data_IF_623713097796
#
_entry.id   IF_623713097796
#
_cell.length_a   1.000
_cell.length_b   1.000
_cell.length_c   1.000
_cell.angle_alpha   90.00
_cell.angle_beta   90.00
_cell.angle_gamma   90.00
#
_symmetry.space_group_name_H-M   'P 1'
#
loop_
_entity.id
_entity.type
_entity.pdbx_description
1 polymer ?
#
# COMPACT_ATOMS: atom_id res chain seq x y z
N UNK A 1 -33.60 -30.63 27.35
CA UNK A 1 -31.98 -30.98 26.00
C UNK A 1 -32.05 -30.71 24.79
N UNK A 2 -32.87 -31.35 24.20
CA UNK A 2 -32.83 -31.54 23.13
C UNK A 2 -33.13 -29.58 22.51
N UNK A 3 -34.20 -28.64 23.12
CA UNK A 3 -34.26 -27.29 22.57
C UNK A 3 -32.65 -26.77 23.13
N UNK A 4 -32.29 -27.07 24.07
CA UNK A 4 -30.89 -26.24 24.49
C UNK A 4 -29.94 -26.81 23.76
N UNK A 5 -29.69 -28.13 22.76
CA UNK A 5 -28.80 -28.45 21.99
C UNK A 5 -29.36 -27.39 20.01
N UNK A 6 -30.04 -26.90 20.60
CA UNK A 6 -30.74 -26.56 18.87
C UNK A 6 -30.36 -24.81 19.04
N UNK A 7 -30.82 -24.11 20.37
CA UNK A 7 -29.91 -22.80 20.39
C UNK A 7 -28.71 -22.81 20.22
N UNK A 8 -27.93 -23.72 21.22
CA UNK A 8 -26.43 -23.61 20.85
C UNK A 8 -26.08 -23.38 19.28
N UNK A 9 -26.69 -24.72 18.50
CA UNK A 9 -26.46 -24.78 16.95
C UNK A 9 -26.17 -23.73 16.72
N UNK A 10 -27.91 -22.70 16.75
CA UNK A 10 -28.21 -21.94 16.12
C UNK A 10 -27.18 -20.15 16.75
N UNK A 11 -26.64 -20.50 17.87
CA UNK A 11 -25.61 -19.43 18.29
C UNK A 11 -24.60 -19.67 17.54
N UNK A 12 -23.96 -21.35 17.39
CA UNK A 12 -22.73 -21.33 16.19
C UNK A 12 -22.88 -20.73 14.92
N UNK A 13 -24.19 -21.37 14.17
CA UNK A 13 -24.07 -20.76 13.06
C UNK A 13 -24.44 -19.12 12.70
N UNK A 14 -24.98 -18.60 13.55
CA UNK A 14 -25.04 -17.23 13.74
C UNK A 14 -23.51 -16.50 13.71
N UNK A 15 -22.54 -16.73 14.73
CA UNK A 15 -21.11 -16.39 14.90
C UNK A 15 -20.44 -16.80 13.50
N UNK A 16 -20.91 -17.72 13.08
CA UNK A 16 -19.57 -18.53 11.74
C UNK A 16 -20.47 -17.56 10.89
N UNK A 17 -21.79 -17.38 10.59
CA UNK A 17 -21.86 -16.35 9.28
C UNK A 17 -21.18 -14.98 9.28
N UNK A 18 -21.81 -14.26 11.16
CA UNK A 18 -21.23 -12.84 11.08
C UNK A 18 -19.50 -13.13 11.05
N UNK A 19 -18.64 -13.65 11.24
CA UNK A 19 -17.08 -14.30 11.21
C UNK A 19 -17.03 -14.05 9.49
N UNK A 20 -17.71 -14.52 9.08
CA UNK A 20 -17.67 -15.02 7.63
C UNK A 20 -17.77 -14.21 6.73
N UNK A 21 -18.87 -12.90 7.28
CA UNK A 21 -19.05 -11.56 6.19
C UNK A 21 -18.04 -11.13 7.13
N UNK A 22 -17.71 -11.05 7.91
CA UNK A 22 -16.52 -9.68 8.74
C UNK A 22 -15.70 -9.68 7.66
N UNK A 23 -15.01 -10.94 7.36
CA UNK A 23 -13.75 -11.38 6.81
C UNK A 23 -13.98 -11.40 5.25
N UNK A 24 -15.26 -11.51 4.47
CA UNK A 24 -15.51 -12.01 3.36
C UNK A 24 -15.26 -10.57 2.46
N UNK A 25 -16.56 -9.60 3.38
CA UNK A 25 -16.80 -7.92 2.75
C UNK A 25 -16.52 -7.19 3.80
N UNK A 26 -16.03 -7.11 4.85
CA UNK A 26 -15.30 -6.06 5.69
C UNK A 26 -13.79 -6.38 5.66
N UNK A 27 -13.33 -7.61 5.01
CA UNK A 27 -11.93 -7.47 4.73
C UNK A 27 -11.15 -7.77 6.62
N UNK A 28 -11.57 -7.88 7.30
CA UNK A 28 -11.19 -8.44 8.74
C UNK A 28 -10.54 -9.47 8.63
N UNK A 29 -9.38 -9.23 9.61
CA UNK A 29 -8.43 -10.87 9.77
C UNK A 29 -7.29 -11.03 8.28
N UNK A 30 -7.89 -9.99 7.11
CA UNK A 30 -6.57 -9.86 6.40
C UNK A 30 -5.81 -8.70 6.42
N UNK A 31 -5.11 -8.44 7.18
CA UNK A 31 -4.50 -6.82 7.49
C UNK A 31 -3.36 -7.20 6.27
N UNK A 32 -2.65 -5.79 5.63
CA UNK A 32 -1.96 -5.23 5.15
C UNK A 32 -0.66 -6.03 6.55
N UNK A 33 0.71 -6.88 5.46
CA UNK A 33 1.21 -7.23 6.77
C UNK A 33 2.65 -6.79 6.87
N UNK A 34 3.60 -6.16 7.96
CA UNK A 34 4.71 -5.30 7.66
C UNK A 34 5.67 -6.50 7.83
N UNK A 35 7.17 -6.27 7.25
CA UNK A 35 8.33 -6.95 7.55
C UNK A 35 9.28 -5.76 8.02
N UNK A 36 9.86 -6.68 9.05
CA UNK A 36 11.48 -6.02 9.62
C UNK A 36 12.28 -5.54 8.26
N UNK A 37 12.89 -4.40 8.17
CA UNK A 37 14.46 -3.99 7.07
C UNK A 37 14.95 -3.71 8.17
N UNK A 38 16.54 -4.15 8.14
CA UNK A 38 18.08 -3.63 8.74
C UNK A 38 17.98 -2.16 8.93
N UNK A 39 17.37 -1.29 8.08
CA UNK A 39 17.86 0.10 7.96
C UNK A 39 16.85 0.98 8.11
N UNK A 40 15.66 0.81 7.70
CA UNK A 40 14.69 1.40 7.57
C UNK A 40 13.57 1.06 9.35
N UNK A 41 14.20 -0.15 9.96
CA UNK A 41 12.93 -0.78 11.03
C UNK A 41 12.34 -1.69 10.45
N UNK A 42 10.78 -0.78 9.56
CA UNK A 42 10.18 -2.41 8.67
C UNK A 42 9.58 -1.34 8.01
N UNK A 43 9.08 -1.67 7.17
CA UNK A 43 8.49 -1.68 5.49
C UNK A 43 6.77 -2.76 5.19
N UNK A 44 5.99 -2.09 4.21
CA UNK A 44 5.17 -3.27 4.37
C UNK A 44 5.78 -4.41 2.97
N UNK A 45 5.25 -5.25 3.65
CA UNK A 45 5.87 -6.65 2.61
C UNK A 45 5.14 -6.65 1.26
N UNK A 46 6.23 -6.93 0.71
CA UNK A 46 6.07 -6.72 -0.82
C UNK A 46 4.95 -7.50 -1.68
N UNK A 47 4.44 -7.23 -2.60
CA UNK A 47 3.16 -7.97 -3.66
C UNK A 47 1.97 -7.86 -2.72
N UNK A 48 1.45 -7.26 -2.15
CA UNK A 48 0.05 -7.93 -1.86
C UNK A 48 -1.16 -6.75 -2.17
N UNK A 49 -1.86 -7.46 -2.48
CA UNK A 49 -3.29 -6.77 -3.06
C UNK A 49 -4.36 -7.40 -2.82
N UNK A 50 -5.01 -6.48 -1.53
CA UNK A 50 -6.04 -6.77 -0.64
C UNK A 50 -7.30 -5.68 -0.28
N UNK A 51 -8.36 -6.48 0.41
CA UNK A 51 -9.56 -5.47 0.10
C UNK A 51 -9.86 -5.22 2.09
N UNK A 52 -9.69 -4.33 2.32
CA UNK A 52 -10.46 -3.97 3.64
C UNK A 52 -11.14 -2.66 4.17
N UNK A 53 -12.46 -2.97 5.00
CA UNK A 53 -13.17 -1.74 4.55
C UNK A 53 -14.06 -1.29 3.25
N UNK A 54 -13.69 -1.77 2.38
CA UNK A 54 -14.24 -1.83 0.77
C UNK A 54 -12.86 -1.05 -0.06
N UNK A 55 -12.01 -0.54 0.85
CA UNK A 55 -11.08 -0.31 0.20
C UNK A 55 -9.99 -1.33 -0.40
N UNK A 56 -9.39 -1.14 -1.78
CA UNK A 56 -8.32 -1.96 -2.32
C UNK A 56 -7.15 -1.00 -1.82
N UNK A 57 -6.47 -2.42 -1.11
CA UNK A 57 -4.86 -1.82 -0.98
C UNK A 57 -4.16 -2.22 -1.76
N UNK A 58 -3.17 -1.96 -2.55
CA UNK A 58 -2.22 -2.61 -3.41
C UNK A 58 -1.12 -1.60 -2.45
N UNK A 59 -0.19 -2.73 -2.42
CA UNK A 59 1.23 -2.80 -2.33
C UNK A 59 2.14 -3.14 -3.15
N UNK A 60 3.38 -2.42 -3.96
CA UNK A 60 3.89 -3.10 -4.92
C UNK A 60 5.31 -3.59 -4.45
N UNK A 61 6.06 -4.16 -5.37
CA UNK A 61 7.47 -4.99 -5.59
C UNK A 61 8.34 -4.72 -4.46
N UNK A 62 8.08 -3.56 -4.22
CA UNK A 62 9.26 -2.35 -3.51
C UNK A 62 8.68 -1.71 -2.28
N UNK A 63 7.29 -2.75 -1.71
CA UNK A 63 6.92 -2.07 -0.69
C UNK A 63 5.63 -1.14 -0.30
N UNK A 64 5.99 -0.24 -1.73
CA UNK A 64 5.42 0.84 -2.06
C UNK A 64 3.49 1.14 -2.01
N UNK A 65 2.86 2.06 -1.42
CA UNK A 65 1.77 1.97 -1.75
C UNK A 65 1.19 2.51 -2.69
N UNK A 66 1.87 2.22 -4.32
CA UNK A 66 1.80 2.43 -5.64
C UNK A 66 1.36 1.18 -6.34
N UNK A 67 1.15 1.34 -7.69
CA UNK A 67 1.08 0.87 -8.89
C UNK A 67 2.48 0.04 -8.86
N UNK A 68 2.81 -1.12 -9.36
CA UNK A 68 3.92 -1.30 -9.87
C UNK A 68 5.10 -0.53 -11.15
N UNK A 69 6.21 -0.73 -11.03
CA UNK A 69 6.92 -0.03 -11.98
C UNK A 69 8.58 -0.53 -12.02
N UNK A 70 8.85 -0.06 -13.09
CA UNK A 70 10.05 -0.96 -13.42
C UNK A 70 11.34 -0.45 -12.87
N UNK A 71 12.44 -1.42 -12.23
CA UNK A 71 13.72 -0.56 -11.49
C UNK A 71 14.15 0.40 -11.90
N UNK A 72 14.35 0.45 -13.35
CA UNK A 72 14.82 2.01 -14.06
C UNK A 72 13.78 2.55 -14.81
N UNK A 73 14.19 3.96 -15.42
CA UNK A 73 13.30 4.36 -16.23
C UNK A 73 13.50 3.49 -17.46
N UNK A 74 12.11 3.04 -17.93
CA UNK A 74 11.62 2.76 -19.37
C UNK A 74 11.95 3.71 -20.38
N UNK A 75 11.89 4.69 -20.34
CA UNK A 75 12.13 5.75 -21.42
C UNK A 75 13.07 6.92 -20.54
N UNK A 76 14.00 7.70 -21.55
CA UNK A 76 14.52 8.90 -20.94
C UNK A 76 13.47 10.02 -20.40
N UNK A 77 12.48 10.56 -21.15
CA UNK A 77 11.35 10.98 -21.17
C UNK A 77 10.72 10.81 -19.82
N UNK A 78 10.84 9.28 -18.67
CA UNK A 78 10.05 9.16 -18.09
C UNK A 78 10.09 10.00 -17.16
N UNK A 79 8.89 10.54 -16.40
CA UNK A 79 9.35 11.46 -14.94
C UNK A 79 8.50 10.49 -13.95
N UNK A 80 9.44 10.97 -12.80
CA UNK A 80 9.15 9.89 -11.26
C UNK A 80 9.29 10.74 -10.34
N UNK A 81 8.40 10.57 -9.43
CA UNK A 81 8.17 11.28 -8.16
C UNK A 81 8.07 9.96 -7.06
N UNK A 82 9.50 10.67 -6.40
CA UNK A 82 8.84 9.82 -4.94
C UNK A 82 8.68 10.40 -4.09
N UNK A 83 7.45 10.06 -3.17
CA UNK A 83 6.75 10.49 -2.41
C UNK A 83 6.98 10.11 -0.68
N UNK A 84 7.88 10.32 -0.04
CA UNK A 84 7.95 10.32 1.41
C UNK A 84 6.94 10.63 2.90
N UNK A 85 6.77 9.67 3.44
CA UNK A 85 6.13 9.96 4.48
C UNK A 85 5.58 8.97 5.33
N UNK A 86 4.66 9.24 5.97
CA UNK A 86 4.20 8.68 7.35
C UNK A 86 2.30 8.20 7.07
N UNK A 87 1.78 7.76 7.89
CA UNK A 87 0.26 7.29 8.05
C UNK A 87 -0.58 8.23 6.75
N UNK A 88 -0.30 9.56 6.31
CA UNK A 88 -0.58 10.57 5.75
C UNK A 88 -0.77 10.38 4.44
N UNK A 89 0.72 9.97 4.28
CA UNK A 89 0.93 9.74 2.35
C UNK A 89 0.24 8.75 2.27
N UNK A 90 0.34 7.40 3.40
CA UNK A 90 0.05 6.12 3.09
C UNK A 90 -1.86 5.72 2.80
N UNK A 91 -2.31 6.83 3.23
CA UNK A 91 -3.57 7.14 3.53
C UNK A 91 -4.54 5.66 4.36
N UNK A 92 -3.34 4.70 5.06
CA UNK A 92 -4.19 3.59 5.77
C UNK A 92 -4.82 2.82 5.23
N UNK A 93 -5.95 2.17 5.97
CA UNK A 93 -6.98 1.27 5.37
C UNK A 93 -8.36 1.79 5.07
N UNK A 94 -8.59 3.40 5.01
CA UNK A 94 -9.62 3.77 5.10
C UNK A 94 -9.66 4.34 3.58
N UNK A 95 -8.50 4.62 3.19
CA UNK A 95 -8.36 5.33 1.55
C UNK A 95 -8.16 4.42 0.37
N UNK A 96 -9.37 4.53 -0.87
CA UNK A 96 -8.99 3.41 -1.92
C UNK A 96 -7.78 4.11 -1.92
N UNK A 97 -7.34 2.53 -3.04
CA UNK A 97 -5.90 3.04 -3.51
C UNK A 97 -5.87 4.25 -4.65
N UNK A 98 -7.06 4.49 -5.24
CA UNK A 98 -7.48 5.08 -6.37
C UNK A 98 -7.69 6.82 -5.56
N UNK A 99 -8.03 6.69 -4.45
CA UNK A 99 -8.16 8.04 -3.79
C UNK A 99 -6.71 8.75 -2.95
N UNK A 100 -5.50 7.72 -3.19
CA UNK A 100 -4.58 7.92 -2.46
C UNK A 100 -4.23 9.34 -2.83
N UNK A 101 -3.38 10.20 -2.34
CA UNK A 101 -2.64 11.53 -2.59
C UNK A 101 -2.02 11.72 -3.94
N UNK A 102 -1.13 10.69 -3.93
CA UNK A 102 0.43 9.98 -4.70
C UNK A 102 -0.52 9.25 -6.22
N UNK A 103 -1.46 8.84 -6.27
CA UNK A 103 -2.29 8.35 -7.29
C UNK A 103 -3.10 9.54 -7.69
N UNK A 104 -3.96 10.97 -7.27
CA UNK A 104 -4.40 11.94 -7.49
C UNK A 104 -2.97 12.72 -8.24
N UNK A 105 -2.32 12.96 -7.53
CA UNK A 105 -1.12 13.33 -7.86
C UNK A 105 -0.38 12.86 -9.67
N UNK A 106 -0.07 11.66 -9.46
CA UNK A 106 0.02 10.93 -11.02
C UNK A 106 -0.54 11.10 -11.94
N UNK A 107 -2.47 11.19 -12.05
CA UNK A 107 -3.43 11.27 -12.59
C UNK A 107 -3.19 12.81 -13.13
N UNK A 108 -2.86 14.11 -12.44
CA UNK A 108 -2.85 15.33 -12.36
C UNK A 108 -1.46 15.71 -13.36
N UNK A 109 -0.29 15.20 -13.12
CA UNK A 109 1.02 14.76 -13.77
C UNK A 109 0.70 14.66 -15.22
N UNK A 110 0.32 13.80 -15.06
CA UNK A 110 -0.40 12.64 -16.52
C UNK A 110 -1.16 13.75 -17.26
N UNK A 111 -2.43 14.47 -16.58
CA UNK A 111 -3.17 15.49 -18.27
C UNK A 111 -1.93 16.94 -18.13
N UNK A 112 -1.27 17.38 -17.62
CA UNK A 112 -0.11 18.31 -18.01
C UNK A 112 1.15 17.47 -18.57
N UNK A 113 1.51 16.81 -18.46
CA UNK A 113 2.88 16.07 -19.11
C UNK A 113 2.65 14.87 -20.20
N UNK A 114 1.81 15.49 -21.17
CA UNK A 114 1.18 14.14 -21.92
C UNK A 114 2.22 13.63 -22.63
N UNK A 115 3.55 14.38 -22.82
CA UNK A 115 4.65 13.75 -24.01
C UNK A 115 5.28 12.77 -23.44
N UNK A 116 5.51 12.02 -21.87
CA UNK A 116 6.03 11.68 -21.09
C UNK A 116 5.00 10.82 -19.71
N UNK A 117 5.63 9.44 -19.48
CA UNK A 117 5.12 8.29 -18.96
C UNK A 117 5.69 9.08 -17.03
N UNK A 118 4.51 8.88 -16.77
CA UNK A 118 4.28 9.26 -15.42
C UNK A 118 4.64 8.18 -14.39
N UNK A 119 5.56 8.53 -13.27
CA UNK A 119 5.48 7.42 -12.09
C UNK A 119 6.00 8.02 -10.83
N UNK A 120 4.40 7.51 -10.29
CA UNK A 120 4.73 8.38 -8.63
C UNK A 120 4.42 7.37 -7.67
N UNK A 121 6.00 7.47 -7.17
CA UNK A 121 6.10 5.99 -5.55
C UNK A 121 5.47 6.51 -4.31
N UNK A 122 4.62 6.02 -3.51
CA UNK A 122 4.07 6.50 -2.39
C UNK A 122 4.93 5.39 -1.27
N UNK A 123 6.01 6.12 -0.54
CA UNK A 123 6.98 5.42 0.45
C UNK A 123 6.98 6.05 1.45
N UNK A 124 5.86 4.91 2.09
CA UNK A 124 5.37 5.71 3.58
C UNK A 124 4.73 4.21 4.29
N UNK A 125 4.73 4.32 5.73
CA UNK A 125 4.06 3.66 6.09
C UNK A 125 4.12 4.43 7.78
N UNK A 126 3.18 4.03 8.53
CA UNK A 126 2.51 4.49 10.04
C UNK A 126 3.43 4.39 10.73
N UNK A 127 3.68 5.74 11.70
CA UNK A 127 4.55 5.79 12.66
C UNK A 127 5.78 6.08 12.21
N UNK A 128 5.72 6.64 10.83
CA UNK A 128 7.29 6.46 10.10
C UNK A 128 7.73 8.33 10.47
N UNK A 129 8.79 8.80 10.69
CA UNK A 129 9.41 10.13 10.68
C UNK A 129 10.60 10.41 9.75
N UNK A 130 11.19 11.30 10.22
CA UNK A 130 12.36 12.11 9.30
C UNK A 130 13.84 10.62 9.26
N UNK A 131 13.78 10.22 10.39
CA UNK A 131 14.69 9.09 10.02
C UNK A 131 14.69 8.41 9.32
N UNK A 132 13.29 7.36 9.53
CA UNK A 132 12.94 6.02 8.50
C UNK A 132 12.76 7.16 6.83
N UNK A 133 12.46 8.26 6.90
CA UNK A 133 12.37 9.01 5.27
C UNK A 133 13.76 9.15 5.04
N UNK A 134 14.92 9.49 5.82
CA UNK A 134 16.06 9.57 5.31
C UNK A 134 16.81 7.99 4.89
N UNK A 135 16.72 7.07 5.92
CA UNK A 135 17.04 5.66 5.30
C UNK A 135 16.09 5.03 3.78
N UNK A 136 15.23 5.29 3.86
CA UNK A 136 14.25 5.05 2.80
C UNK A 136 14.83 5.50 1.34
N UNK A 137 15.05 7.30 1.48
CA UNK A 137 15.45 7.40 0.43
C UNK A 137 16.92 7.29 0.03
N UNK A 138 17.62 6.88 0.81
CA UNK A 138 19.12 6.06 0.52
C UNK A 138 18.91 5.06 -0.12
N UNK A 139 17.92 3.97 0.55
CA UNK A 139 17.59 2.78 -0.41
C UNK A 139 17.24 2.49 -1.35
N UNK A 140 16.27 3.69 -1.82
CA UNK A 140 15.68 3.65 -3.01
C UNK A 140 16.28 4.58 -4.10
N UNK A 141 16.84 5.71 -3.60
CA UNK A 141 17.89 6.58 -4.57
C UNK A 141 19.14 5.40 -4.64
N UNK A 142 19.97 4.72 -3.86
CA UNK A 142 21.10 3.95 -4.60
C UNK A 142 20.87 2.75 -5.37
N UNK A 143 19.45 2.42 -5.50
CA UNK A 143 19.20 0.95 -6.37
C UNK A 143 18.18 1.51 -7.63
N UNK A 144 17.80 3.02 -7.70
CA UNK A 144 16.85 2.62 -8.65
C UNK A 144 16.87 4.28 -9.96
N UNK A 145 18.07 5.52 -9.14
CA UNK A 145 17.64 6.99 -9.58
C UNK A 145 19.30 6.97 -9.36
N UNK A 146 20.07 6.61 -10.42
CA UNK A 146 21.45 7.49 -10.84
C UNK A 146 20.76 8.32 -12.05
N UNK A 147 20.44 9.29 -11.93
CA UNK A 147 20.83 10.53 -12.79
C UNK A 147 22.79 10.22 -12.72
N UNK A 148 23.11 9.46 -13.59
CA UNK A 148 24.95 9.61 -13.83
C UNK A 148 24.69 11.13 -14.52
N UNK A 149 24.94 12.17 -13.82
CA UNK A 149 25.43 12.86 -14.70
C UNK A 149 26.50 12.36 -15.42
N UNK A 150 26.07 12.57 -16.99
CA UNK A 150 27.43 12.58 -17.82
C UNK A 150 27.66 13.93 -18.22
#
# INVERSE_FOLDING_TARGET
>A
MHKIRLILLMVVVLVASVEAGLRLFVGLGNPPLLQTDETIEYMFKPNQDLRRFGNRIKINEYGMRSENFSDGKSDVSEFRVMVYGDSVINGGNQTDHTQLATELVKANLALVMTDRKIVVGNVSAGSWGPPTAFSTSKKYTKNKFIIKNQ
#
